data_IF_612462336575
#
_entry.id   IF_612462336575
#
_cell.length_a   1.000
_cell.length_b   1.000
_cell.length_c   1.000
_cell.angle_alpha   90.00
_cell.angle_beta   90.00
_cell.angle_gamma   90.00
#
_symmetry.space_group_name_H-M   'P 1'
#
loop_
_entity.id
_entity.type
_entity.pdbx_description
1 polymer ?
#
# COMPACT_ATOMS: atom_id res chain seq x y z
N UNK A 1 -22.61 27.84 -11.22
CA UNK A 1 -21.35 26.81 -11.01
C UNK A 1 -20.36 27.26 -10.88
N UNK A 2 -19.37 26.82 -9.94
CA UNK A 2 -17.68 27.18 -9.65
C UNK A 2 -17.18 26.33 -10.94
N UNK A 3 -16.11 26.70 -11.45
CA UNK A 3 -15.32 26.15 -12.01
C UNK A 3 -14.38 25.24 -11.38
N UNK A 4 -13.45 24.04 -11.86
CA UNK A 4 -12.27 23.70 -11.02
C UNK A 4 -11.51 24.68 -9.97
N UNK A 5 -10.98 24.03 -9.37
CA UNK A 5 -10.04 25.00 -8.45
C UNK A 5 -8.90 25.10 -9.26
N UNK A 6 -8.31 26.26 -9.34
CA UNK A 6 -6.78 26.53 -10.00
C UNK A 6 -5.79 27.46 -8.94
N UNK A 7 -5.09 26.91 -8.96
CA UNK A 7 -3.95 27.96 -8.08
C UNK A 7 -1.90 28.14 -9.06
N UNK A 8 -1.84 29.06 -8.53
CA UNK A 8 -0.68 29.44 -9.25
C UNK A 8 0.54 29.35 -8.16
N UNK A 9 1.55 28.96 -8.65
CA UNK A 9 2.60 28.33 -7.92
C UNK A 9 3.97 29.38 -8.41
N UNK A 10 4.47 29.95 -7.62
CA UNK A 10 5.88 30.96 -7.93
C UNK A 10 7.07 30.54 -6.82
N UNK A 11 7.86 30.45 -7.75
CA UNK A 11 9.06 30.10 -7.07
C UNK A 11 10.46 30.88 -7.83
N UNK A 12 10.98 31.95 -6.64
CA UNK A 12 11.85 32.85 -7.22
C UNK A 12 13.14 32.77 -6.54
N UNK A 13 14.47 32.41 -7.39
CA UNK A 13 15.87 31.63 -7.31
C UNK A 13 16.50 33.41 -6.68
N UNK A 14 17.69 32.74 -6.01
CA UNK A 14 18.24 33.72 -5.07
C UNK A 14 19.62 34.46 -6.02
N UNK A 15 19.84 33.49 -7.38
CA UNK A 15 20.15 33.93 -8.80
C UNK A 15 19.51 34.44 -9.89
N UNK A 16 18.10 34.94 -9.67
CA UNK A 16 17.13 35.35 -10.28
C UNK A 16 16.68 34.37 -11.19
N UNK A 17 16.54 33.43 -11.15
CA UNK A 17 15.91 32.53 -11.81
C UNK A 17 14.42 32.15 -11.21
N UNK A 18 13.73 32.50 -12.09
CA UNK A 18 12.45 32.30 -11.94
C UNK A 18 11.42 31.44 -12.63
N UNK A 19 10.09 30.39 -12.03
CA UNK A 19 9.56 29.45 -12.53
C UNK A 19 8.11 30.26 -11.63
N UNK A 20 7.28 29.83 -13.01
CA UNK A 20 6.08 29.22 -12.44
C UNK A 20 4.91 28.53 -12.80
N UNK A 21 4.26 27.94 -12.54
CA UNK A 21 3.15 27.06 -12.56
C UNK A 21 1.66 27.13 -12.11
N UNK A 22 0.85 26.76 -12.97
CA UNK A 22 -0.54 27.12 -12.89
C UNK A 22 -0.91 25.43 -12.71
N UNK A 23 -1.65 24.62 -11.47
CA UNK A 23 -2.64 23.91 -11.43
C UNK A 23 -3.72 23.82 -11.99
N UNK A 24 -4.54 23.02 -11.60
CA UNK A 24 -5.62 22.90 -11.98
C UNK A 24 -6.09 21.33 -11.15
N UNK A 25 -7.29 21.44 -10.37
CA UNK A 25 -8.29 20.39 -9.87
C UNK A 25 -8.01 19.17 -10.87
N UNK A 26 -7.66 18.18 -10.45
CA UNK A 26 -8.29 17.22 -11.31
C UNK A 26 -9.39 16.68 -11.90
N UNK A 27 -10.46 16.28 -13.00
CA UNK A 27 -11.44 16.35 -13.21
C UNK A 27 -12.02 14.88 -11.82
N UNK A 28 -13.04 15.20 -11.39
CA UNK A 28 -13.97 14.30 -10.73
C UNK A 28 -14.19 12.55 -11.06
N UNK A 29 -13.28 11.79 -11.00
CA UNK A 29 -13.63 10.42 -11.28
C UNK A 29 -14.43 9.47 -10.63
N UNK A 30 -15.71 9.50 -10.91
CA UNK A 30 -15.94 8.25 -9.98
C UNK A 30 -14.74 6.75 -9.42
N UNK A 31 -15.28 6.48 -8.82
CA UNK A 31 -14.52 5.18 -8.10
C UNK A 31 -15.85 3.58 -8.25
N UNK A 32 -14.88 2.90 -8.40
CA UNK A 32 -16.05 1.46 -9.19
C UNK A 32 -15.59 1.41 -7.96
N UNK A 33 -16.71 0.74 -6.46
CA UNK A 33 -16.97 0.00 -5.61
C UNK A 33 -15.91 -1.19 -5.80
N UNK A 34 -15.13 -1.74 -4.68
CA UNK A 34 -14.11 -2.87 -4.74
C UNK A 34 -15.01 -3.94 -4.67
N UNK A 35 -14.70 -4.98 -5.16
CA UNK A 35 -15.61 -6.05 -5.30
C UNK A 35 -14.81 -6.95 -4.05
N UNK A 36 -16.07 -6.76 -2.84
CA UNK A 36 -15.69 -7.65 -1.76
C UNK A 36 -15.84 -9.13 -1.47
N UNK A 37 -14.91 -9.64 -0.80
CA UNK A 37 -14.98 -11.35 -0.81
C UNK A 37 -13.81 -12.33 -1.26
N UNK A 38 -13.24 -11.66 -1.90
CA UNK A 38 -11.62 -11.84 -2.33
C UNK A 38 -10.60 -11.69 -1.65
N UNK A 39 -9.76 -12.89 -1.01
CA UNK A 39 -8.76 -12.27 -0.35
C UNK A 39 -7.62 -11.85 -1.36
N UNK A 40 -6.88 -10.47 -0.37
CA UNK A 40 -5.96 -9.91 -0.59
C UNK A 40 -4.19 -9.85 -0.28
N UNK A 41 -3.47 -9.51 -0.18
CA UNK A 41 -2.22 -9.99 0.37
C UNK A 41 -1.71 -8.72 0.42
N UNK A 42 -1.55 -8.04 1.93
CA UNK A 42 -1.03 -6.53 2.17
C UNK A 42 0.89 -7.05 2.08
N UNK A 43 1.13 -6.60 1.17
CA UNK A 43 2.89 -7.05 1.70
C UNK A 43 3.87 -5.41 2.05
N UNK A 44 4.17 -5.40 3.21
CA UNK A 44 4.77 -4.20 4.07
C UNK A 44 6.52 -4.63 4.41
N UNK A 45 7.32 -3.88 3.78
CA UNK A 45 8.65 -4.43 4.13
C UNK A 45 9.38 -3.31 4.69
N UNK A 46 10.78 -2.85 5.40
CA UNK A 46 11.12 -1.99 6.01
C UNK A 46 13.12 -2.55 6.21
N UNK A 47 13.58 -1.60 6.81
CA UNK A 47 14.97 -1.84 6.57
C UNK A 47 15.44 -1.99 8.07
N UNK A 48 14.67 -2.15 9.04
CA UNK A 48 14.54 -2.59 10.48
C UNK A 48 13.34 -3.02 10.84
N UNK A 49 13.52 -4.08 11.71
CA UNK A 49 12.18 -4.47 12.67
C UNK A 49 11.10 -3.18 13.33
N UNK A 50 12.18 -2.33 14.03
CA UNK A 50 11.03 -1.35 14.34
C UNK A 50 10.81 -0.49 13.32
N UNK A 51 11.27 0.01 11.94
CA UNK A 51 10.43 0.74 11.24
C UNK A 51 9.41 -0.15 10.71
N UNK A 52 9.47 -1.61 10.44
CA UNK A 52 8.60 -2.57 10.18
C UNK A 52 7.41 -2.10 10.83
N UNK A 53 7.01 -2.19 12.21
CA UNK A 53 6.52 -2.18 12.93
C UNK A 53 5.67 -0.90 13.01
N UNK A 54 6.36 -0.02 12.66
CA UNK A 54 5.92 1.60 12.84
C UNK A 54 5.19 1.69 11.39
N UNK A 55 5.36 1.04 10.47
CA UNK A 55 5.00 1.19 9.33
C UNK A 55 3.98 0.52 9.07
N UNK A 56 3.75 -0.39 9.53
CA UNK A 56 2.23 -1.31 9.77
C UNK A 56 1.07 -1.07 11.06
N UNK A 57 1.64 -0.02 11.65
CA UNK A 57 0.94 1.17 12.34
C UNK A 57 0.29 2.12 11.07
N UNK A 58 1.16 2.84 10.40
CA UNK A 58 1.00 3.93 9.91
C UNK A 58 -0.18 2.86 8.49
N UNK A 59 0.04 2.04 8.09
CA UNK A 59 -1.37 0.58 7.32
C UNK A 59 -2.38 0.34 8.10
N UNK A 60 -2.48 0.50 8.82
CA UNK A 60 -3.64 0.11 9.68
C UNK A 60 -4.26 1.39 9.94
N UNK A 61 -3.56 2.39 10.26
CA UNK A 61 -4.19 3.77 10.94
C UNK A 61 -5.03 4.62 9.12
N UNK A 62 -3.86 4.09 8.45
CA UNK A 62 -4.82 5.15 7.00
C UNK A 62 -5.88 3.95 6.34
N UNK A 63 -5.83 3.06 6.67
CA UNK A 63 -6.77 1.52 5.99
C UNK A 63 -8.27 2.19 6.87
N UNK A 64 -8.00 2.73 8.49
CA UNK A 64 -9.21 2.97 9.14
C UNK A 64 -9.72 3.97 9.29
N UNK A 65 -8.35 5.19 8.79
CA UNK A 65 -8.86 6.85 8.81
C UNK A 65 -9.24 7.52 7.36
N UNK A 66 -9.30 6.78 6.14
CA UNK A 66 -9.38 6.99 4.98
C UNK A 66 -10.74 5.71 4.35
N UNK A 67 -12.14 6.00 4.37
CA UNK A 67 -13.07 4.63 3.99
C UNK A 67 -13.24 4.61 2.44
N UNK A 68 -12.03 5.94 1.59
CA UNK A 68 -12.32 5.86 0.20
C UNK A 68 -11.33 4.98 -0.22
N UNK A 69 -10.55 4.57 0.62
CA UNK A 69 -9.30 3.16 0.16
C UNK A 69 -10.18 2.40 0.01
N UNK A 70 -9.80 1.61 -1.39
CA UNK A 70 -9.77 0.40 -1.02
C UNK A 70 -8.95 -0.49 -0.31
N UNK A 71 -9.15 -1.70 -0.19
CA UNK A 71 -8.08 -2.81 0.04
C UNK A 71 -7.23 -3.63 -1.45
N UNK A 72 -7.91 -3.21 -2.31
CA UNK A 72 -6.81 -3.96 -3.36
C UNK A 72 -6.33 -2.70 -3.68
N UNK A 73 -6.51 -1.46 -4.05
CA UNK A 73 -5.66 -0.26 -4.38
C UNK A 73 -4.38 -0.28 -3.10
N UNK A 74 -4.75 -0.61 -2.55
CA UNK A 74 -3.07 -0.43 -1.38
C UNK A 74 -2.90 -1.62 -1.54
N UNK A 75 -3.41 -2.82 -1.43
CA UNK A 75 -2.72 -4.19 -1.77
C UNK A 75 -1.64 -3.92 -2.70
N UNK A 76 -2.01 -3.80 -4.03
CA UNK A 76 -1.99 -3.34 -5.09
C UNK A 76 -0.51 -2.09 -5.21
N UNK A 77 -0.50 -1.19 -4.86
CA UNK A 77 0.03 0.02 -4.65
C UNK A 77 1.41 -0.38 -3.43
N UNK A 78 0.85 -1.05 -2.59
CA UNK A 78 2.22 -1.69 -2.20
C UNK A 78 2.71 -2.78 -3.01
N UNK A 79 2.90 -3.85 -3.15
CA UNK A 79 3.35 -5.10 -3.75
C UNK A 79 3.86 -4.77 -4.84
N UNK A 80 4.25 -3.11 -5.63
CA UNK A 80 4.27 -2.90 -7.30
C UNK A 80 4.87 -1.14 -6.95
N UNK A 81 4.66 -0.52 -6.26
CA UNK A 81 5.18 0.30 -6.20
C UNK A 81 6.11 0.91 -4.89
N UNK A 82 6.57 0.09 -4.11
CA UNK A 82 7.71 0.19 -2.83
C UNK A 82 8.83 -1.02 -2.86
N UNK A 83 9.47 -0.49 -2.58
CA UNK A 83 10.77 -0.91 -2.65
C UNK A 83 10.97 -2.02 -1.64
N UNK A 84 11.46 -3.17 -2.01
CA UNK A 84 11.71 -4.42 -1.18
C UNK A 84 12.86 -4.50 -0.01
N UNK A 85 12.62 -4.62 1.16
CA UNK A 85 13.68 -4.75 2.10
C UNK A 85 13.69 -6.31 2.65
N UNK A 86 14.39 -6.25 4.12
CA UNK A 86 14.84 -7.42 4.28
C UNK A 86 13.98 -7.75 5.55
N UNK A 87 13.04 -6.87 6.40
CA UNK A 87 12.29 -6.87 7.51
C UNK A 87 10.93 -6.83 7.02
N UNK A 88 9.95 -7.79 6.73
CA UNK A 88 9.02 -8.21 6.00
C UNK A 88 7.69 -8.61 6.59
N UNK A 89 6.60 -8.24 6.28
CA UNK A 89 5.35 -8.63 7.04
C UNK A 89 4.29 -9.04 5.73
N UNK A 90 3.51 -10.19 5.96
CA UNK A 90 2.85 -10.36 5.09
C UNK A 90 1.38 -10.45 5.66
N UNK A 91 -0.09 -9.63 5.33
CA UNK A 91 -1.36 -9.93 5.48
C UNK A 91 -2.17 -10.61 4.72
N UNK A 92 -2.71 -11.49 4.76
CA UNK A 92 -3.80 -11.85 3.86
C UNK A 92 -5.49 -11.51 4.64
N UNK A 93 -6.03 -10.69 3.64
CA UNK A 93 -7.27 -10.43 4.08
C UNK A 93 -8.37 -10.29 3.35
N UNK A 94 -9.66 -10.82 3.43
CA UNK A 94 -10.49 -10.54 2.44
C UNK A 94 -11.62 -9.37 2.63
N UNK A 95 -11.03 -8.69 3.96
CA UNK A 95 -12.11 -7.30 4.11
C UNK A 95 -10.99 -6.63 4.25
N UNK A 96 -11.34 -4.81 4.05
CA UNK A 96 -10.61 -3.90 4.94
C UNK A 96 -10.92 -3.94 6.63
N UNK A 97 -11.61 -4.40 7.24
CA UNK A 97 -11.51 -4.50 8.68
C UNK A 97 -10.51 -5.56 9.03
N UNK A 98 -10.97 -6.88 8.15
CA UNK A 98 -10.05 -8.11 8.73
C UNK A 98 -8.61 -7.55 8.31
N UNK A 99 -8.39 -6.86 7.77
CA UNK A 99 -6.72 -6.49 7.49
C UNK A 99 -6.46 -5.53 8.70
N UNK A 100 -7.31 -4.78 8.93
CA UNK A 100 -7.11 -3.54 10.35
C UNK A 100 -7.18 -4.63 11.53
N UNK A 101 -7.77 -5.43 11.77
CA UNK A 101 -7.59 -6.47 13.10
C UNK A 101 -6.23 -7.27 12.61
N UNK A 102 -5.90 -7.87 11.84
CA UNK A 102 -4.59 -8.31 11.88
C UNK A 102 -3.47 -7.45 11.87
N UNK A 103 -3.61 -6.34 11.45
CA UNK A 103 -2.17 -5.39 11.71
C UNK A 103 -2.40 -5.14 13.18
N UNK A 104 -3.52 -4.92 13.72
CA UNK A 104 -3.60 -4.90 15.17
C UNK A 104 -2.71 -5.80 16.03
N UNK A 105 -3.36 -6.91 15.76
CA UNK A 105 -2.55 -8.23 16.15
C UNK A 105 -1.14 -8.46 16.25
N UNK A 106 -0.92 -8.11 15.18
CA UNK A 106 0.82 -7.89 14.59
C UNK A 106 1.59 -6.67 15.47
N UNK A 107 0.94 -5.75 15.71
CA UNK A 107 1.36 -4.98 16.51
C UNK A 107 1.73 -4.83 17.68
N UNK A 108 0.64 -5.70 18.46
CA UNK A 108 0.40 -6.17 19.60
C UNK A 108 1.19 -7.61 19.77
N UNK A 109 2.12 -8.08 18.97
CA UNK A 109 3.04 -9.37 19.58
C UNK A 109 2.94 -10.26 18.66
N UNK A 110 1.14 -10.38 18.70
CA UNK A 110 0.99 -11.89 18.25
C UNK A 110 0.95 -11.96 16.62
N UNK A 111 1.80 -13.23 16.49
CA UNK A 111 2.32 -13.44 15.12
C UNK A 111 1.45 -14.64 15.01
N UNK A 112 0.92 -14.62 13.67
CA UNK A 112 0.38 -16.13 13.31
C UNK A 112 1.43 -17.24 13.83
N UNK A 113 0.38 -17.96 14.09
CA UNK A 113 1.35 -19.53 14.55
C UNK A 113 2.32 -19.97 13.50
N UNK A 114 3.67 -20.50 13.62
CA UNK A 114 4.46 -20.73 12.24
C UNK A 114 3.43 -21.24 11.59
N UNK A 115 3.92 -20.80 10.04
CA UNK A 115 2.99 -21.00 8.75
C UNK A 115 3.05 -22.29 8.84
N UNK A 116 1.88 -23.37 8.65
CA UNK A 116 1.78 -25.13 8.28
C UNK A 116 3.09 -24.68 7.28
N UNK A 117 3.88 -26.06 7.33
CA UNK A 117 5.08 -26.12 6.49
C UNK A 117 4.92 -25.83 4.92
N UNK A 118 4.78 -25.23 3.70
CA UNK A 118 4.62 -24.82 2.91
C UNK A 118 4.76 -26.33 1.70
N UNK A 119 3.39 -27.17 2.15
CA UNK A 119 4.26 -28.00 0.87
C UNK A 119 5.43 -27.98 -0.41
N UNK A 120 5.62 -28.73 -0.03
CA UNK A 120 7.22 -28.70 -1.04
C UNK A 120 6.91 -28.24 -2.39
N UNK A 121 6.77 -27.09 -3.19
CA UNK A 121 6.73 -26.35 -3.89
C UNK A 121 7.02 -27.34 -5.47
N UNK A 122 6.16 -28.07 -6.13
CA UNK A 122 6.14 -28.96 -7.31
C UNK A 122 7.40 -28.05 -8.34
N UNK A 123 8.82 -28.11 -7.58
CA UNK A 123 10.02 -28.48 -8.49
C UNK A 123 9.96 -29.26 -10.12
N UNK A 124 8.77 -28.49 -10.59
CA UNK A 124 9.10 -29.29 -11.95
C UNK A 124 10.03 -28.62 -12.96
N UNK A 125 11.58 -29.18 -12.76
CA UNK A 125 12.56 -28.33 -13.82
C UNK A 125 11.99 -28.66 -15.05
N UNK A 126 11.92 -27.31 -15.68
CA UNK A 126 11.74 -26.77 -17.15
C UNK A 126 13.07 -27.63 -17.96
N UNK A 127 12.68 -28.40 -18.32
CA UNK A 127 13.74 -28.53 -19.33
C UNK A 127 13.34 -28.05 -20.83
N UNK A 128 14.41 -26.71 -20.68
CA UNK A 128 14.49 -26.28 -22.42
C UNK A 128 14.97 -26.77 -23.15
N UNK A 129 14.24 -27.57 -24.13
CA UNK A 129 14.53 -28.42 -25.50
C UNK A 129 15.60 -27.12 -26.17
N UNK A 130 16.64 -27.63 -26.15
CA UNK A 130 17.39 -26.74 -27.53
C UNK A 130 17.80 -27.00 -28.75
#
# INVERSE_FOLDING_TARGET
MAGPARAGVNSFGFGGANAHVVLEEPPHTEREPSEDGEARLLTVSARSEPALTELAGRYRDRLRDDESLTLTDVCYTAALRRADHDHRLAVVAASRQECIDRLGGVLDGEHPAEPAPVASWPTTPTQLSQ
#
